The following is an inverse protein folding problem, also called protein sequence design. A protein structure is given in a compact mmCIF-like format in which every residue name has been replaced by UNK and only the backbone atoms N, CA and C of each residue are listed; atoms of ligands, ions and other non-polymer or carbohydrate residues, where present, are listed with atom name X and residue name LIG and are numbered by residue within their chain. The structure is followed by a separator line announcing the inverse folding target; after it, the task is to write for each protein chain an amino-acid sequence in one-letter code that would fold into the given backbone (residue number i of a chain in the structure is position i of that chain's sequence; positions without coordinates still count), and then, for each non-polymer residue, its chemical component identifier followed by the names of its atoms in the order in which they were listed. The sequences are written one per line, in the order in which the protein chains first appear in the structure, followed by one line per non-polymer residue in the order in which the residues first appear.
data_IF_050378855937
#
_entry.id   IF_050378855937
#
_cell.length_a   1.000
_cell.length_b   1.000
_cell.length_c   1.000
_cell.angle_alpha   90.00
_cell.angle_beta   90.00
_cell.angle_gamma   90.00
#
_symmetry.space_group_name_H-M   'P 1'
#
loop_
_entity.id
_entity.type
_entity.pdbx_description
1 polymer ?
#
# COMPACT_ATOMS: atom_id res chain seq x y z
N UNK A 1 -12.20 8.49 -28.67
CA UNK A 1 -12.59 7.71 -27.20
C UNK A 1 -11.96 7.62 -26.02
N UNK A 2 -10.84 6.87 -26.03
CA UNK A 2 -10.07 6.15 -24.88
C UNK A 2 -9.70 7.31 -24.42
N UNK A 3 -9.09 8.64 -25.19
CA UNK A 3 -7.92 9.44 -24.81
C UNK A 3 -9.22 10.69 -24.10
N UNK A 4 -10.41 10.67 -24.41
CA UNK A 4 -11.53 11.84 -23.93
C UNK A 4 -12.10 11.36 -22.39
N UNK A 5 -12.17 9.91 -22.14
CA UNK A 5 -12.20 10.04 -20.82
C UNK A 5 -11.77 9.82 -20.21
N UNK A 6 -10.54 9.95 -19.99
CA UNK A 6 -9.44 10.35 -18.63
C UNK A 6 -8.99 11.61 -18.41
N UNK A 7 -9.82 12.35 -19.18
CA UNK A 7 -9.94 13.59 -18.95
C UNK A 7 -10.87 14.29 -17.71
N UNK A 8 -11.80 13.26 -17.57
CA UNK A 8 -12.19 13.60 -16.09
C UNK A 8 -12.01 13.27 -15.16
N UNK A 9 -11.05 12.06 -14.98
CA UNK A 9 -10.50 11.55 -13.48
C UNK A 9 -10.19 13.32 -12.57
N UNK A 10 -10.73 13.35 -11.19
CA UNK A 10 -10.18 14.30 -11.05
C UNK A 10 -9.15 13.80 -9.54
N UNK A 11 -9.56 12.54 -8.82
CA UNK A 11 -8.49 12.37 -8.29
C UNK A 11 -8.01 11.03 -8.37
N UNK A 12 -6.88 10.58 -7.54
CA UNK A 12 -6.19 9.40 -7.49
C UNK A 12 -6.75 8.76 -6.65
N UNK A 13 -7.19 7.35 -6.94
CA UNK A 13 -8.07 6.43 -6.13
C UNK A 13 -7.31 5.53 -5.62
N UNK A 14 -6.82 4.96 -4.60
CA UNK A 14 -5.88 3.68 -4.06
C UNK A 14 -6.73 3.05 -2.85
N UNK A 15 -6.35 1.40 -2.70
CA UNK A 15 -7.38 0.98 -1.81
C UNK A 15 -6.13 0.09 -1.23
N UNK A 16 -6.14 0.06 -0.11
CA UNK A 16 -4.93 -0.26 0.86
C UNK A 16 -5.36 -1.25 1.74
N UNK A 17 -4.59 -2.16 1.77
CA UNK A 17 -4.97 -3.79 2.16
C UNK A 17 -4.03 -3.81 3.13
N UNK A 18 -4.31 -5.46 3.61
CA UNK A 18 -3.10 -5.52 4.19
C UNK A 18 -3.84 -5.86 6.30
N UNK A 19 -3.26 -6.70 7.04
CA UNK A 19 -3.83 -7.11 8.28
C UNK A 19 -3.88 -5.83 9.37
N UNK A 20 -4.65 -6.27 10.71
CA UNK A 20 -4.57 -5.34 11.57
C UNK A 20 -3.14 -4.63 11.68
N UNK A 21 -3.06 -3.43 11.99
CA UNK A 21 -1.68 -2.64 12.13
C UNK A 21 -0.17 -3.17 11.31
N UNK A 22 -0.99 -3.56 10.00
CA UNK A 22 0.50 -3.82 9.21
C UNK A 22 0.82 -2.11 8.62
N UNK A 23 0.25 -1.20 8.97
CA UNK A 23 1.00 0.15 9.11
C UNK A 23 0.20 1.09 7.88
N UNK A 24 -0.95 0.61 7.32
CA UNK A 24 -1.60 1.10 6.40
C UNK A 24 -2.00 2.85 6.82
N UNK A 25 -2.47 3.49 7.92
CA UNK A 25 -2.81 4.87 7.99
C UNK A 25 -1.11 5.50 7.90
N UNK A 26 -0.23 4.52 8.87
CA UNK A 26 1.13 5.77 8.93
C UNK A 26 1.58 5.60 6.72
N UNK A 27 1.05 4.99 5.89
CA UNK A 27 1.86 5.00 4.77
C UNK A 27 0.97 6.43 4.13
N UNK A 28 -0.42 6.16 4.37
CA UNK A 28 -1.28 7.41 4.07
C UNK A 28 -0.64 8.71 4.17
N UNK A 29 -1.05 8.75 5.68
CA UNK A 29 -0.25 9.89 6.30
C UNK A 29 0.91 10.47 5.30
N UNK A 30 1.81 9.28 5.80
CA UNK A 30 3.28 9.99 4.99
C UNK A 30 3.18 10.38 3.47
N UNK A 31 2.38 9.44 2.79
CA UNK A 31 1.99 10.12 1.28
C UNK A 31 1.62 11.15 1.45
N UNK A 32 0.69 11.57 1.96
CA UNK A 32 0.26 13.12 1.74
C UNK A 32 0.97 13.98 2.55
N UNK A 33 2.26 13.67 3.48
CA UNK A 33 3.21 14.56 3.87
C UNK A 33 2.11 15.13 5.37
N UNK A 34 1.57 14.36 5.75
CA UNK A 34 0.92 15.10 7.01
C UNK A 34 0.56 13.92 7.98
N UNK A 35 0.79 14.28 9.26
CA UNK A 35 0.04 14.04 10.58
C UNK A 35 -1.50 13.62 10.61
N UNK A 36 -1.99 14.67 10.14
CA UNK A 36 -3.28 14.41 10.02
C UNK A 36 -4.22 13.56 10.05
N UNK A 37 -5.46 13.36 10.56
CA UNK A 37 -6.47 12.60 10.23
C UNK A 37 -6.94 12.88 9.28
N UNK A 38 -7.25 11.55 8.35
CA UNK A 38 -8.40 11.69 7.20
C UNK A 38 -9.71 12.35 7.36
N UNK A 39 -10.24 12.96 6.90
CA UNK A 39 -11.64 13.17 6.51
C UNK A 39 -12.39 12.13 6.09
N UNK A 40 -13.61 11.27 6.77
CA UNK A 40 -14.39 10.36 6.13
C UNK A 40 -15.28 10.64 5.50
N UNK A 41 -15.85 10.03 4.22
CA UNK A 41 -16.91 10.26 3.18
C UNK A 41 -17.58 9.16 3.05
N UNK A 42 -18.77 9.12 3.07
CA UNK A 42 -19.72 8.03 2.80
C UNK A 42 -19.58 7.65 1.19
N UNK A 43 -20.36 6.74 0.48
CA UNK A 43 -20.47 6.70 -0.98
C UNK A 43 -21.24 7.64 -1.82
N UNK A 44 -22.41 8.36 -0.78
CA UNK A 44 -23.01 9.85 -1.45
C UNK A 44 -22.05 11.37 -0.80
N UNK A 45 -20.81 10.96 -0.50
CA UNK A 45 -20.22 12.42 -0.13
C UNK A 45 -20.61 13.11 1.05
N UNK A 46 -21.39 12.63 1.60
CA UNK A 46 -21.62 12.98 3.18
C UNK A 46 -20.40 12.59 3.92
N UNK A 47 -19.81 13.59 5.03
CA UNK A 47 -19.05 13.76 5.65
C UNK A 47 -19.56 12.69 7.17
N UNK A 48 -18.45 11.86 7.42
CA UNK A 48 -19.18 10.79 8.63
C UNK A 48 -18.45 10.92 9.25
N UNK A 49 -18.81 11.20 10.39
CA UNK A 49 -18.76 11.39 12.38
C UNK A 49 -17.18 10.78 12.61
N UNK A 50 -15.90 11.41 12.97
CA UNK A 50 -14.95 10.40 13.30
C UNK A 50 -15.32 9.24 14.19
N UNK A 51 -16.25 9.52 15.28
CA UNK A 51 -16.57 8.51 16.25
C UNK A 51 -17.23 6.92 15.87
N UNK A 52 -17.65 7.09 14.91
CA UNK A 52 -18.39 6.14 14.17
C UNK A 52 -17.29 5.12 13.47
N UNK A 53 -16.20 5.93 13.01
CA UNK A 53 -15.14 5.16 12.68
C UNK A 53 -13.94 4.81 13.31
N UNK A 54 -14.13 4.86 14.48
CA UNK A 54 -12.93 5.22 15.42
C UNK A 54 -12.74 3.37 16.34
N UNK A 55 -13.82 2.79 16.07
CA UNK A 55 -13.74 1.91 16.93
C UNK A 55 -12.99 0.62 16.05
N UNK A 56 -12.33 -0.36 16.26
CA UNK A 56 -11.40 -1.08 15.60
C UNK A 56 -12.58 -1.93 15.70
N UNK A 57 -12.97 -2.33 14.12
CA UNK A 57 -13.74 -3.34 13.27
C UNK A 57 -15.12 -2.69 12.47
N UNK A 58 -15.17 -1.45 13.41
CA UNK A 58 -16.32 -0.76 12.55
C UNK A 58 -16.13 0.17 11.15
N UNK A 59 -15.56 -0.78 10.38
CA UNK A 59 -15.39 -0.05 8.84
C UNK A 59 -15.90 -0.46 8.00
N UNK A 60 -15.81 0.90 6.73
CA UNK A 60 -16.64 0.26 5.46
C UNK A 60 -15.77 0.64 4.18
N UNK A 61 -15.51 -0.19 3.90
CA UNK A 61 -14.52 -0.31 2.35
C UNK A 61 -15.07 0.76 1.64
N UNK A 62 -15.92 1.03 1.30
CA UNK A 62 -16.70 1.90 0.73
C UNK A 62 -16.63 3.86 1.16
N UNK A 63 -15.98 3.90 2.51
CA UNK A 63 -15.91 4.62 3.19
C UNK A 63 -14.68 5.57 2.07
N UNK A 64 -14.59 6.46 1.63
CA UNK A 64 -13.50 7.79 1.02
C UNK A 64 -12.85 8.28 2.12
N UNK A 65 -11.43 7.97 2.19
CA UNK A 65 -10.62 8.54 2.96
C UNK A 65 -9.63 9.71 2.28
N UNK A 66 -10.07 11.07 2.92
CA UNK A 66 -9.11 12.39 1.94
C UNK A 66 -8.68 12.78 2.99
N UNK A 67 -6.84 13.37 2.78
CA UNK A 67 -6.52 13.93 3.47
C UNK A 67 -6.50 15.39 3.10
N UNK A 68 -6.72 16.24 3.83
CA UNK A 68 -7.30 17.97 3.40
C UNK A 68 -5.42 18.26 3.12
N UNK A 69 -4.60 17.72 3.29
CA UNK A 69 -2.71 18.09 3.08
C UNK A 69 -2.83 17.61 1.81
N UNK A 70 -3.63 16.95 1.39
CA UNK A 70 -3.29 16.50 -0.07
C UNK A 70 -4.96 16.24 -1.05
N UNK A 71 -6.17 16.66 -1.02
CA UNK A 71 -7.22 16.43 -1.89
C UNK A 71 -7.60 15.74 -3.25
N UNK A 72 -6.31 15.71 -3.59
CA UNK A 72 -5.99 15.04 -5.28
C UNK A 72 -5.97 13.31 -4.67
N UNK A 73 -5.94 12.70 -3.55
CA UNK A 73 -5.95 11.19 -3.42
C UNK A 73 -7.23 11.32 -2.46
N UNK A 74 -7.92 9.83 -2.98
CA UNK A 74 -8.98 9.23 -2.03
C UNK A 74 -8.40 7.78 -1.54
N UNK A 75 -8.44 7.13 -0.61
CA UNK A 75 -8.18 5.94 -0.05
C UNK A 75 -9.37 5.45 0.15
N UNK A 76 -9.07 4.11 0.20
CA UNK A 76 -10.11 3.33 1.06
C UNK A 76 -9.00 1.95 1.43
N UNK A 77 -9.72 2.08 2.90
CA UNK A 77 -8.97 1.04 3.69
C UNK A 77 -9.94 -0.34 4.30
N UNK A 78 -9.23 -1.18 3.69
CA UNK A 78 -9.77 -3.11 4.12
C UNK A 78 -9.66 -2.71 5.27
N UNK A 79 -9.49 -2.31 6.31
CA UNK A 79 -9.06 -2.30 7.90
C UNK A 79 -9.02 -3.73 8.85
N UNK A 80 -8.03 -4.31 7.45
CA UNK A 80 -7.59 -5.63 8.13
C UNK A 80 -8.21 -7.03 7.52
N UNK A 81 -8.25 -7.71 6.77
CA UNK A 81 -9.11 -8.79 6.62
C UNK A 81 -7.69 -10.05 6.74
N UNK A 82 -8.40 -10.74 7.77
CA UNK A 82 -7.99 -11.56 8.93
C UNK A 82 -8.23 -12.80 8.31
N UNK A 83 -7.54 -14.03 8.25
CA UNK A 83 -8.32 -15.27 8.47
C UNK A 83 -9.77 -15.53 9.45
N UNK A 84 -10.47 -15.56 8.53
CA UNK A 84 -11.72 -16.19 10.05
C UNK A 84 -13.09 -15.95 8.88
N UNK A 85 -13.11 -14.45 8.77
CA UNK A 85 -14.32 -14.31 8.05
C UNK A 85 -14.86 -14.04 6.47
N UNK A 86 -15.56 -15.43 6.02
CA UNK A 86 -15.71 -15.15 4.60
C UNK A 86 -16.55 -13.87 4.40
N UNK A 87 -17.75 -13.62 4.99
CA UNK A 87 -18.61 -12.26 4.89
C UNK A 87 -16.88 -11.18 4.56
N UNK A 88 -15.85 -10.70 5.45
CA UNK A 88 -15.41 -9.57 5.34
C UNK A 88 -14.18 -9.80 3.99
N UNK A 89 -14.43 -11.27 3.72
CA UNK A 89 -13.40 -11.64 1.91
C UNK A 89 -14.26 -10.87 0.57
N UNK A 90 -15.85 -11.66 0.82
CA UNK A 90 -16.67 -11.29 0.00
C UNK A 90 -16.88 -9.35 0.05
N UNK A 91 -17.16 -8.80 1.00
CA UNK A 91 -17.24 -7.64 1.00
C UNK A 91 -16.20 -6.90 0.52
N UNK A 92 -14.90 -7.55 0.84
CA UNK A 92 -14.16 -6.96 -0.12
C UNK A 92 -13.62 -7.32 -1.03
N UNK A 93 -13.85 -8.61 -1.99
CA UNK A 93 -13.54 -9.06 -3.53
C UNK A 93 -15.02 -8.31 -4.54
N UNK A 94 -16.53 -8.21 -3.74
CA UNK A 94 -17.05 -7.14 -4.57
C UNK A 94 -16.52 -5.70 -4.70
N UNK A 95 -15.86 -4.96 -3.75
CA UNK A 95 -15.53 -3.64 -3.77
C UNK A 95 -14.42 -4.11 -4.89
N UNK A 96 -13.30 -4.82 -5.05
CA UNK A 96 -12.21 -4.37 -5.92
C UNK A 96 -13.03 -5.10 -7.37
N UNK A 97 -13.65 -5.88 -7.39
CA UNK A 97 -14.39 -6.38 -8.70
C UNK A 97 -15.15 -5.00 -9.37
N UNK A 98 -15.82 -4.19 -8.27
CA UNK A 98 -17.27 -3.44 -9.05
C UNK A 98 -16.31 -2.11 -9.19
N UNK A 99 -15.39 -1.80 -8.07
CA UNK A 99 -14.52 -0.80 -8.32
C UNK A 99 -13.49 -0.83 -9.53
N UNK A 100 -13.17 -1.65 -9.94
CA UNK A 100 -11.90 -2.24 -10.44
C UNK A 100 -12.95 -1.69 -12.19
N UNK A 101 -14.06 -2.40 -12.49
CA UNK A 101 -14.78 -2.62 -13.61
C UNK A 101 -15.46 -1.19 -13.45
N UNK A 102 -15.82 -0.72 -13.28
CA UNK A 102 -16.82 0.73 -12.86
C UNK A 102 -17.06 1.77 -14.10
N UNK A 103 -17.95 1.73 -15.01
CA UNK A 103 -17.91 2.57 -15.54
C UNK A 103 -17.55 4.08 -15.06
N UNK A 104 -18.01 4.61 -14.10
CA UNK A 104 -17.75 5.72 -13.79
C UNK A 104 -16.29 5.90 -13.37
N UNK A 105 -15.95 6.79 -13.66
CA UNK A 105 -14.12 6.81 -13.98
C UNK A 105 -13.23 7.38 -12.38
N UNK A 106 -15.07 8.29 -12.28
CA UNK A 106 -14.72 9.03 -10.74
C UNK A 106 -14.58 8.03 -9.44
N UNK A 107 -15.16 6.62 -9.74
CA UNK A 107 -15.70 5.90 -8.45
C UNK A 107 -14.59 4.85 -8.50
N UNK A 108 -13.61 4.64 -9.77
CA UNK A 108 -12.70 3.37 -10.28
C UNK A 108 -11.63 3.52 -9.20
N UNK A 109 -11.22 2.52 -8.45
CA UNK A 109 -9.83 2.38 -8.11
C UNK A 109 -8.85 2.21 -9.00
N UNK A 110 -7.64 2.88 -8.60
CA UNK A 110 -6.77 3.00 -9.58
C UNK A 110 -5.19 2.56 -9.35
N UNK A 111 -5.14 2.02 -8.46
CA UNK A 111 -3.95 0.76 -7.42
C UNK A 111 -4.16 0.64 -6.38
N UNK A 112 -3.89 -0.70 -5.80
CA UNK A 112 -3.99 -1.53 -4.80
C UNK A 112 -2.78 -1.34 -3.96
N UNK A 113 -2.52 -0.87 -2.98
CA UNK A 113 -1.44 -1.36 -1.96
C UNK A 113 -1.83 -2.10 -1.01
N UNK A 114 -0.84 -3.60 -1.11
CA UNK A 114 -1.47 -4.84 -0.44
C UNK A 114 -0.26 -4.70 0.86
N UNK A 115 -0.11 -4.77 2.11
CA UNK A 115 0.83 -4.16 3.07
C UNK A 115 0.76 -5.66 3.48
N UNK A 116 2.28 -5.90 3.52
CA UNK A 116 2.71 -6.87 4.23
C UNK A 116 3.50 -7.00 5.61
N UNK A 117 3.45 -6.65 6.83
CA UNK A 117 4.54 -6.46 7.78
C UNK A 117 5.65 -6.74 8.15
N UNK A 118 6.68 -6.59 8.43
CA UNK A 118 8.09 -7.38 8.60
C UNK A 118 8.13 -7.92 10.06
N UNK A 119 6.93 -7.07 10.87
CA UNK A 119 6.66 -7.09 12.35
C UNK A 119 6.55 -9.00 12.47
N UNK A 120 6.10 -9.88 11.63
CA UNK A 120 5.65 -10.90 11.72
C UNK A 120 6.13 -11.70 10.94
N UNK A 121 7.58 -11.36 9.87
CA UNK A 121 7.91 -11.72 9.18
C UNK A 121 8.46 -13.40 8.85
N UNK A 122 8.08 -13.79 10.35
CA UNK A 122 7.74 -15.97 10.36
C UNK A 122 6.43 -16.20 9.87
N UNK A 123 5.19 -15.49 9.42
CA UNK A 123 4.10 -15.50 8.73
C UNK A 123 3.78 -14.57 8.18
N UNK A 124 4.91 -14.29 7.12
CA UNK A 124 4.40 -13.89 5.58
C UNK A 124 3.48 -14.79 4.34
N UNK A 125 3.19 -14.21 3.80
CA UNK A 125 1.59 -14.58 2.73
C UNK A 125 1.12 -15.95 3.48
N UNK A 126 0.04 -14.97 4.55
CA UNK A 126 -0.99 -16.55 4.87
C UNK A 126 -1.90 -17.21 4.35
N UNK A 127 -2.32 -17.63 4.31
CA UNK A 127 -3.84 -18.04 3.75
C UNK A 127 -5.04 -17.35 3.47
N UNK A 128 -4.97 -16.27 4.23
CA UNK A 128 -5.67 -14.65 3.90
C UNK A 128 -5.11 -14.06 2.75
N UNK A 129 -3.68 -13.91 2.77
CA UNK A 129 -2.94 -13.36 1.39
C UNK A 129 -3.01 -13.65 0.35
N UNK A 130 -2.97 -15.42 0.22
CA UNK A 130 -2.53 -16.16 -0.94
C UNK A 130 -4.42 -16.48 -1.56
N UNK A 131 -5.53 -16.57 -0.57
CA UNK A 131 -6.72 -16.04 -1.07
C UNK A 131 -7.37 -14.91 -1.59
N UNK A 132 -6.35 -13.81 -1.57
CA UNK A 132 -6.79 -12.72 -2.11
C UNK A 132 -6.13 -12.66 -3.80
N UNK A 133 -4.99 -13.15 -3.65
CA UNK A 133 -3.82 -13.44 -4.73
C UNK A 133 -4.35 -14.56 -5.60
N UNK A 134 -5.29 -15.82 -5.49
CA UNK A 134 -5.92 -16.26 -6.04
C UNK A 134 -7.06 -16.58 -6.50
N UNK A 135 -8.00 -15.78 -5.80
CA UNK A 135 -9.47 -15.67 -6.10
C UNK A 135 -9.80 -14.48 -6.06
N UNK A 136 -9.46 -13.70 -6.05
CA UNK A 136 -9.63 -12.16 -6.54
C UNK A 136 -9.01 -11.22 -7.59
N UNK A 137 -9.94 -11.68 -8.90
CA UNK A 137 -9.56 -10.86 -10.16
C UNK A 137 -9.56 -9.25 -10.09
N UNK A 138 -8.33 -8.62 -10.07
CA UNK A 138 -8.53 -7.11 -10.04
C UNK A 138 -8.58 -6.69 -11.60
N UNK A 139 -8.46 -7.30 -12.47
CA UNK A 139 -8.56 -7.04 -13.85
C UNK A 139 -7.36 -5.74 -14.46
N UNK A 140 -7.75 -4.80 -14.48
CA UNK A 140 -6.32 -4.05 -14.97
C UNK A 140 -5.88 -3.10 -13.62
N UNK A 141 -6.72 -3.70 -12.20
CA UNK A 141 -6.09 -2.35 -11.11
C UNK A 141 -4.90 -3.29 -10.88
N UNK A 142 -3.51 -2.41 -10.42
CA UNK A 142 -2.49 -2.89 -10.46
C UNK A 142 -2.23 -3.48 -8.74
N UNK A 143 -1.78 -4.76 -8.06
CA UNK A 143 -1.76 -4.80 -6.94
C UNK A 143 0.08 -4.60 -6.84
N UNK A 144 0.28 -4.22 -5.87
CA UNK A 144 1.75 -3.50 -5.43
C UNK A 144 1.83 -3.93 -3.69
N UNK A 145 2.93 -4.80 -3.74
CA UNK A 145 2.91 -5.35 -2.56
C UNK A 145 4.04 -4.91 -1.93
N UNK A 146 3.79 -4.40 0.01
CA UNK A 146 4.60 -3.22 0.33
C UNK A 146 5.00 -3.83 1.14
N UNK A 147 5.70 -4.21 1.85
CA UNK A 147 6.65 -4.73 2.83
C UNK A 147 6.79 -3.84 3.68
N UNK A 148 5.91 -3.67 4.81
CA UNK A 148 5.98 -2.44 5.71
C UNK A 148 7.10 -2.58 7.00
N UNK A 149 7.15 -2.14 7.94
CA UNK A 149 7.82 -1.66 8.85
C UNK A 149 8.86 -2.59 9.26
N UNK A 150 9.94 -2.44 7.70
CA UNK A 150 10.97 -2.96 7.54
C UNK A 150 11.99 -3.01 8.83
N UNK A 151 11.68 -1.60 9.38
CA UNK A 151 13.06 -1.40 11.02
C UNK A 151 12.51 -2.47 12.15
N UNK A 152 11.74 -3.07 12.02
CA UNK A 152 11.41 -4.33 12.51
C UNK A 152 12.44 -5.69 12.45
N UNK A 153 12.84 -5.66 11.50
CA UNK A 153 13.88 -7.02 11.59
C UNK A 153 15.28 -6.02 11.45
N UNK A 154 15.47 -4.97 12.74
CA UNK A 154 16.29 -4.74 13.35
C UNK A 154 17.12 -5.87 14.67
N UNK A 155 16.36 -6.14 15.13
CA UNK A 155 16.00 -7.13 16.62
C UNK A 155 16.56 -8.54 15.72
N UNK A 156 15.91 -8.98 15.02
CA UNK A 156 16.18 -10.35 14.46
C UNK A 156 17.61 -10.40 14.38
N UNK A 157 18.04 -9.25 13.18
CA UNK A 157 19.10 -9.08 12.70
C UNK A 157 20.77 -9.25 13.68
N UNK A 158 20.20 -8.34 14.88
CA UNK A 158 21.07 -8.26 15.84
C UNK A 158 21.73 -9.50 16.88
N UNK A 159 20.14 -10.11 16.92
CA UNK A 159 19.97 -11.07 18.22
C UNK A 159 21.04 -12.26 17.08
N UNK A 160 20.80 -12.72 15.68
CA UNK A 160 21.06 -13.42 14.98
C UNK A 160 22.64 -12.90 15.04
N UNK A 161 23.68 -12.20 15.06
CA UNK A 161 24.87 -12.03 15.12
C UNK A 161 25.33 -12.54 16.46
N UNK A 162 24.14 -11.85 17.48
CA UNK A 162 24.65 -12.29 19.28
C UNK A 162 24.69 -14.36 18.70
N UNK A 163 24.33 -14.80 18.63
CA UNK A 163 23.86 -16.00 18.71
C UNK A 163 24.66 -16.53 17.60
N UNK A 164 25.15 -16.29 16.40
CA UNK A 164 26.69 -16.28 16.03
C UNK A 164 27.88 -16.13 16.45
N UNK A 165 27.73 -15.26 18.03
CA UNK A 165 29.40 -15.34 18.71
C UNK A 165 29.97 -13.65 18.96
N UNK A 166 28.96 -12.84 17.83
CA UNK A 166 29.75 -11.42 17.24
C UNK A 166 29.78 -10.36 18.55
N UNK A 167 30.19 -10.27 18.51
CA UNK A 167 31.02 -8.94 19.80
C UNK A 167 29.36 -7.90 19.85
N UNK A 168 29.32 -7.45 21.03
CA UNK A 168 28.04 -6.85 20.82
C UNK A 168 28.32 -5.09 19.85
N UNK A 169 29.81 -4.65 20.11
CA UNK A 169 30.27 -3.99 19.51
C UNK A 169 30.02 -3.81 17.86
N UNK A 170 30.95 -5.14 17.80
CA UNK A 170 31.26 -5.47 16.09
C UNK A 170 29.87 -5.78 15.29
N UNK A 171 28.58 -6.33 16.57
CA UNK A 171 27.20 -6.73 15.75
C UNK A 171 26.50 -5.73 15.92
N UNK A 172 27.28 -4.23 16.42
CA UNK A 172 26.45 -2.74 16.21
C UNK A 172 27.09 -2.26 14.80
N UNK A 173 27.75 -2.88 14.47
CA UNK A 173 28.74 -2.22 12.94
C UNK A 173 27.72 -2.93 11.93
N UNK A 174 27.34 -4.36 11.97
CA UNK A 174 26.82 -5.28 10.93
C UNK A 174 25.73 -5.42 11.08
N UNK A 175 24.76 -5.10 11.53
CA UNK A 175 23.32 -5.02 12.07
C UNK A 175 22.58 -4.83 10.68
N UNK A 176 23.27 -3.81 9.92
CA UNK A 176 22.57 -2.98 9.04
C UNK A 176 22.72 -3.84 7.48
N UNK A 177 23.79 -4.34 7.55
CA UNK A 177 24.26 -5.05 6.35
C UNK A 177 23.06 -6.62 6.80
N UNK A 178 22.91 -7.10 8.08
CA UNK A 178 22.46 -8.27 8.46
C UNK A 178 20.96 -7.98 8.14
N UNK A 179 20.43 -7.23 8.39
CA UNK A 179 19.28 -6.46 8.21
C UNK A 179 18.63 -6.62 6.33
N UNK A 180 19.75 -6.26 5.68
CA UNK A 180 19.33 -6.21 4.55
C UNK A 180 19.36 -7.42 4.13
N UNK A 181 20.47 -8.89 4.54
CA UNK A 181 20.51 -10.18 4.08
C UNK A 181 18.92 -10.50 4.30
N UNK A 182 18.39 -9.96 5.63
CA UNK A 182 17.36 -10.84 5.95
C UNK A 182 15.91 -9.83 4.94
N UNK A 183 15.58 -9.03 5.02
CA UNK A 183 14.78 -8.27 4.08
C UNK A 183 15.14 -8.96 2.74
N UNK A 184 15.80 -9.29 1.69
CA UNK A 184 16.45 -9.80 0.85
C UNK A 184 15.83 -11.48 0.93
N UNK A 185 15.95 -12.02 1.98
CA UNK A 185 15.29 -13.54 2.33
C UNK A 185 13.77 -13.42 1.93
N UNK A 186 13.11 -12.18 3.10
CA UNK A 186 11.91 -12.51 3.29
C UNK A 186 11.71 -12.07 1.88
N UNK A 187 11.71 -10.56 1.20
CA UNK A 187 11.46 -10.22 -0.16
C UNK A 187 11.39 -11.60 -1.09
N UNK A 188 12.30 -12.41 -1.33
CA UNK A 188 12.48 -13.45 -2.38
C UNK A 188 11.61 -14.56 -1.83
N UNK A 189 11.16 -14.91 -0.60
CA UNK A 189 9.91 -16.02 -0.36
C UNK A 189 8.70 -15.18 -0.67
N UNK A 190 8.19 -14.10 -0.52
CA UNK A 190 7.30 -13.28 -0.12
C UNK A 190 6.96 -13.75 -1.92
N UNK A 191 8.17 -12.87 -2.74
CA UNK A 191 7.94 -13.15 -4.42
C UNK A 191 7.69 -14.89 -5.12
N UNK A 192 7.81 -15.52 -3.85
CA UNK A 192 8.21 -16.79 -4.52
C UNK A 192 6.60 -17.57 -4.32
N UNK A 193 6.13 -17.05 -3.17
CA UNK A 193 4.97 -17.46 -2.34
C UNK A 193 3.68 -17.11 -3.62
N UNK A 194 3.75 -15.88 -3.87
CA UNK A 194 2.69 -14.58 -4.54
C UNK A 194 2.64 -14.97 -6.32
N UNK A 195 3.76 -15.79 -6.48
CA UNK A 195 4.33 -15.60 -7.59
C UNK A 195 3.58 -17.23 -8.29
N UNK A 196 3.42 -17.55 -7.18
CA UNK A 196 2.64 -19.02 -7.86
C UNK A 196 0.82 -18.71 -7.82
N UNK A 197 0.11 -17.67 -7.68
CA UNK A 197 -0.95 -17.01 -7.39
C UNK A 197 -1.41 -17.29 -8.62
N UNK A 198 -2.19 -17.58 -9.15
CA UNK A 198 -3.38 -16.92 -10.26
C UNK A 198 -3.46 -15.65 -10.24
N UNK A 199 -3.09 -14.39 -9.47
CA UNK A 199 -3.21 -12.81 -9.78
C UNK A 199 -2.05 -12.47 -9.07
N UNK A 200 -0.22 -12.61 -9.43
CA UNK A 200 0.45 -12.42 -8.49
C UNK A 200 0.78 -10.46 -9.12
N UNK A 201 1.24 -10.10 -7.66
CA UNK A 201 1.17 -8.57 -7.92
C UNK A 201 2.51 -7.71 -9.02
N UNK A 202 2.08 -7.10 -9.46
CA UNK A 202 2.63 -6.08 -10.68
C UNK A 202 4.28 -5.52 -9.79
N UNK A 203 4.33 -5.36 -8.12
CA UNK A 203 5.27 -5.05 -8.10
C UNK A 203 5.20 -5.04 -6.43
N UNK A 204 6.84 -5.02 -5.82
CA UNK A 204 7.27 -4.89 -4.69
C UNK A 204 8.27 -3.71 -3.98
N UNK A 205 7.34 -3.13 -3.17
CA UNK A 205 8.28 -1.68 -2.39
C UNK A 205 8.62 -1.97 -0.93
N UNK A 206 9.73 -2.09 -0.26
CA UNK A 206 10.51 -2.04 1.02
C UNK A 206 10.14 -0.80 1.58
N UNK A 207 9.34 -0.61 2.60
CA UNK A 207 9.03 0.58 3.39
C UNK A 207 9.90 0.72 4.81
N UNK A 208 10.65 1.31 5.05
CA UNK A 208 11.35 1.56 5.70
C UNK A 208 10.90 2.67 7.07
N UNK A 209 10.57 2.92 8.46
CA UNK A 209 10.76 4.18 9.18
C UNK A 209 10.00 5.22 8.60
N UNK A 210 8.49 4.88 7.98
CA UNK A 210 7.53 5.32 7.63
C UNK A 210 6.72 6.83 8.70
N UNK A 211 7.10 6.11 9.85
CA UNK A 211 6.49 6.71 11.42
C UNK A 211 7.16 8.41 11.55
N UNK A 212 9.01 8.68 10.72
CA UNK A 212 9.87 9.06 10.59
C UNK A 212 9.74 10.69 9.89
N UNK A 213 9.17 11.85 10.28
CA UNK A 213 9.27 12.66 9.20
C UNK A 213 10.02 12.84 7.78
N UNK A 214 11.30 12.29 7.79
CA UNK A 214 12.56 12.11 6.92
C UNK A 214 12.41 10.98 6.18
N UNK A 215 11.06 9.98 6.10
CA UNK A 215 11.16 8.88 5.65
C UNK A 215 10.59 9.20 4.40
N UNK A 216 11.04 8.73 2.98
CA UNK A 216 10.99 8.55 1.74
C UNK A 216 9.80 7.89 1.55
N UNK A 217 8.62 8.46 0.48
CA UNK A 217 7.72 7.88 -0.06
C UNK A 217 7.69 7.65 -1.35
N UNK A 218 8.82 8.83 -2.31
CA UNK A 218 8.83 8.91 -3.40
C UNK A 218 8.84 7.41 -4.28
N UNK A 219 9.96 6.39 -3.79
CA UNK A 219 9.81 5.38 -4.44
C UNK A 219 8.73 4.66 -4.21
N UNK A 220 7.78 4.57 -3.80
CA UNK A 220 6.20 4.06 -3.29
C UNK A 220 5.53 4.61 -4.59
N UNK A 221 5.63 6.09 -4.80
CA UNK A 221 5.22 6.90 -5.98
C UNK A 221 5.39 6.55 -7.44
N UNK A 222 6.89 6.66 -7.39
CA UNK A 222 7.25 5.80 -8.79
C UNK A 222 7.02 4.82 -9.05
N UNK A 223 7.22 3.29 -7.95
CA UNK A 223 6.59 2.22 -8.69
C UNK A 223 5.29 2.52 -9.07
N UNK A 224 4.23 3.11 -8.03
CA UNK A 224 3.15 2.99 -8.62
C UNK A 224 2.78 3.96 -10.03
N UNK A 225 3.42 4.94 -10.21
CA UNK A 225 3.62 5.08 -11.75
C UNK A 225 4.26 3.80 -12.95
N UNK A 226 4.91 3.46 -12.48
CA UNK A 226 5.54 2.49 -13.21
C UNK A 226 5.06 1.30 -13.93
N UNK A 227 3.91 0.71 -12.38
CA UNK A 227 3.32 -0.25 -13.17
C UNK A 227 1.87 -0.04 -13.57
N UNK A 228 1.39 1.41 -13.72
CA UNK A 228 0.50 1.72 -14.58
C UNK A 228 -0.10 1.54 -15.41
N UNK A 229 -0.94 1.06 -16.15
CA UNK A 229 -0.51 0.47 -17.79
C UNK A 229 -0.83 1.97 -18.84
N UNK A 230 -1.63 2.78 -18.01
CA UNK A 230 -2.39 3.71 -18.67
C UNK A 230 -1.62 5.35 -18.30
N UNK A 231 -0.74 5.81 -19.54
CA UNK A 231 -0.03 7.17 -19.19
C UNK A 231 -0.57 8.16 -18.81
N UNK A 232 -2.04 8.46 -18.87
CA UNK A 232 -3.11 9.54 -17.98
C UNK A 232 -3.17 9.64 -16.72
N UNK A 233 -3.38 7.72 -16.44
CA UNK A 233 -3.41 7.62 -14.83
C UNK A 233 -1.77 7.85 -14.23
N UNK A 234 -0.98 7.76 -14.70
CA UNK A 234 0.60 8.47 -14.24
C UNK A 234 0.63 9.51 -14.14
N UNK A 235 0.25 10.37 -15.28
CA UNK A 235 -0.02 11.76 -14.70
C UNK A 235 -0.64 12.11 -14.02
N UNK A 236 -2.09 11.38 -13.77
CA UNK A 236 -2.69 11.89 -12.23
C UNK A 236 -1.71 11.45 -11.45
N UNK A 237 -1.38 10.48 -11.27
CA UNK A 237 -0.77 10.26 -10.00
C UNK A 237 0.51 11.31 -9.99
N UNK A 238 1.04 11.80 -10.59
CA UNK A 238 2.34 12.24 -10.75
C UNK A 238 1.75 14.05 -10.17
N UNK A 239 0.71 14.47 -11.14
CA UNK A 239 0.16 15.86 -10.88
C UNK A 239 -0.66 15.84 -8.93
N UNK A 240 -0.76 14.56 -8.66
CA UNK A 240 -1.38 14.72 -7.33
C UNK A 240 -0.22 14.47 -6.29
N UNK A 241 0.87 14.48 -6.49
CA UNK A 241 1.79 14.27 -6.00
C UNK A 241 2.81 15.82 -5.40
N UNK A 242 2.22 16.47 -4.48
CA UNK A 242 2.69 17.86 -4.13
C UNK A 242 4.21 17.75 -4.13
N UNK A 243 4.72 17.10 -3.24
CA UNK A 243 6.04 16.74 -2.58
C UNK A 243 7.37 16.46 -3.43
N UNK A 244 6.79 16.00 -4.32
CA UNK A 244 8.39 15.55 -5.57
C UNK A 244 8.36 16.32 -6.78
N UNK A 245 8.95 17.07 -6.32
CA UNK A 245 9.21 18.48 -7.66
C UNK A 245 10.35 17.30 -9.10
N UNK A 246 10.79 16.41 -8.50
CA UNK A 246 11.75 15.49 -9.32
C UNK A 246 10.64 14.31 -9.61
N UNK A 247 10.11 13.87 -9.35
CA UNK A 247 8.69 13.33 -9.79
C UNK A 247 8.64 13.98 -11.48
N UNK A 248 7.76 14.98 -11.16
CA UNK A 248 7.39 15.85 -12.01
C UNK A 248 8.10 16.59 -13.00
N UNK A 249 9.81 16.95 -12.71
CA UNK A 249 10.57 17.11 -13.92
C UNK A 249 10.63 15.73 -14.72
N UNK A 250 10.89 14.60 -14.18
CA UNK A 250 11.61 13.43 -14.69
C UNK A 250 10.23 13.05 -15.76
N UNK A 251 9.42 12.97 -15.36
CA UNK A 251 8.12 12.78 -16.46
C UNK A 251 7.58 13.72 -17.42
N UNK A 252 7.53 15.21 -17.14
CA UNK A 252 7.90 15.84 -17.99
C UNK A 252 9.20 16.39 -18.85
N UNK A 253 10.08 15.56 -18.56
CA UNK A 253 11.31 15.61 -19.78
C UNK A 253 11.08 14.28 -20.18
N UNK A 254 10.38 13.38 -20.42
CA UNK A 254 10.11 12.06 -21.14
C UNK A 254 9.20 12.54 -22.75
N UNK A 255 9.23 13.92 -23.24
CA UNK A 255 8.75 13.63 -23.83
C UNK A 255 9.54 13.32 -25.88
#
# INVERSE_FOLDING_TARGET
MAQEYIKNIKRFRILVMGRANAGKTTILQRVCNSTEKPEVFDGKGNKVRFYECSQRGYHNIEHELVFQSNPGFVFHDSCGFEAGSTQQFDQMRNFVVDHGATMMVNERIHAIWFCIPMTDYHRTVTAAEQKFFNECDTGHVPVIVLLTKVDALYLPAFEGLLDQGVAIAEAKEMVAEKQGELLERWLTHIKHELGKCNFPPKGYVSLQKMHQESADSSVLMQWTADVLNEESLQRLLISTQQSSIALCVQYAVQK
#
